data_IF_019418397044
#
_entry.id   IF_019418397044
#
_cell.length_a   1.000
_cell.length_b   1.000
_cell.length_c   1.000
_cell.angle_alpha   90.00
_cell.angle_beta   90.00
_cell.angle_gamma   90.00
#
_symmetry.space_group_name_H-M   'P 1'
#
loop_
_entity.id
_entity.type
_entity.pdbx_description
1 polymer ?
#
# COMPACT_ATOMS: atom_id res chain seq x y z
N UNK A 1 -4.02 0.06 18.16
CA UNK A 1 -3.29 0.43 16.20
C UNK A 1 -2.27 1.84 16.30
N UNK A 2 -2.87 3.03 17.21
CA UNK A 2 -2.21 3.91 17.53
C UNK A 2 -1.22 3.68 18.61
N UNK A 3 -1.41 2.85 19.55
CA UNK A 3 -0.43 2.28 20.19
C UNK A 3 0.87 1.23 19.55
N UNK A 4 0.71 0.62 18.69
CA UNK A 4 1.58 0.36 17.99
C UNK A 4 2.27 0.92 17.05
N UNK A 5 2.19 2.35 16.65
CA UNK A 5 2.99 3.17 16.09
C UNK A 5 3.99 3.63 17.04
N UNK A 6 3.01 4.23 18.15
CA UNK A 6 4.05 4.39 19.24
C UNK A 6 4.87 3.63 19.72
N UNK A 7 4.86 2.40 19.86
CA UNK A 7 5.64 1.70 20.38
C UNK A 7 6.54 1.33 19.27
N UNK A 8 5.95 1.28 17.95
CA UNK A 8 7.68 1.18 17.03
C UNK A 8 8.31 2.40 16.84
N UNK A 9 7.73 3.30 17.05
CA UNK A 9 8.51 4.96 17.56
C UNK A 9 9.31 5.08 18.76
N UNK A 10 8.94 4.44 19.75
CA UNK A 10 9.47 3.88 20.93
C UNK A 10 11.09 2.75 20.88
N UNK A 11 10.49 2.46 19.65
CA UNK A 11 11.92 1.14 19.43
C UNK A 11 11.24 -0.18 20.35
N UNK A 12 10.25 -0.15 20.28
CA UNK A 12 9.67 -1.85 21.14
C UNK A 12 8.88 -2.33 20.31
N UNK A 13 8.68 -2.01 19.12
CA UNK A 13 8.25 -2.78 18.26
C UNK A 13 9.04 -2.71 16.99
N UNK A 14 9.33 -3.86 16.25
CA UNK A 14 9.72 -3.82 14.48
C UNK A 14 9.09 -3.53 13.89
N UNK A 15 9.61 -2.19 12.62
CA UNK A 15 8.81 -2.10 11.50
C UNK A 15 7.84 -2.67 10.70
N UNK A 16 8.39 -4.09 10.55
CA UNK A 16 7.92 -5.39 9.85
C UNK A 16 6.61 -5.62 10.92
N UNK A 17 6.58 -6.08 11.84
CA UNK A 17 5.86 -6.23 12.50
C UNK A 17 4.35 -5.32 12.32
N UNK A 18 4.82 -3.80 12.74
CA UNK A 18 4.15 -2.74 12.47
C UNK A 18 3.12 -2.92 11.09
N UNK A 19 4.07 -2.99 9.65
CA UNK A 19 3.59 -3.49 8.69
C UNK A 19 2.63 -4.56 8.20
N UNK A 20 2.93 -5.88 9.17
CA UNK A 20 2.33 -6.53 9.01
C UNK A 20 0.70 -6.54 9.94
N UNK A 21 0.46 -5.88 10.84
CA UNK A 21 -0.78 -5.49 11.94
C UNK A 21 -1.41 -4.46 10.68
N UNK A 22 -0.64 -3.38 9.86
CA UNK A 22 -1.31 -2.42 9.35
C UNK A 22 -1.97 -3.07 8.13
N UNK A 23 -1.16 -4.37 7.27
CA UNK A 23 -1.72 -4.59 6.34
C UNK A 23 -3.20 -5.54 6.40
N UNK A 24 -3.12 -5.98 7.92
CA UNK A 24 -4.05 -7.02 7.98
C UNK A 24 -5.33 -6.24 8.25
N UNK A 25 -5.30 -5.23 8.45
CA UNK A 25 -6.32 -4.08 8.65
C UNK A 25 -7.46 -4.82 8.05
N UNK A 26 -8.66 -4.89 8.30
CA UNK A 26 -10.14 -5.41 7.84
C UNK A 26 -10.75 -3.94 6.76
N UNK A 27 -11.82 -3.59 6.59
CA UNK A 27 -11.88 -2.66 6.24
C UNK A 27 -11.90 -1.33 6.26
N UNK A 28 -11.93 -0.28 4.99
CA UNK A 28 -11.51 1.21 5.51
C UNK A 28 -12.10 1.73 6.27
N UNK A 29 -12.95 1.27 7.00
CA UNK A 29 -13.73 2.57 7.90
C UNK A 29 -12.83 2.14 9.55
N UNK A 30 -11.75 1.21 9.57
CA UNK A 30 -11.05 0.78 10.65
C UNK A 30 -9.67 1.56 10.64
N UNK A 31 -9.59 1.70 9.09
CA UNK A 31 -8.30 2.75 8.48
C UNK A 31 -8.97 4.06 8.93
N UNK A 32 -9.47 4.61 8.78
CA UNK A 32 -10.22 6.24 8.77
C UNK A 32 -10.53 6.45 10.35
N UNK A 33 -10.97 5.47 11.01
CA UNK A 33 -10.82 5.13 12.49
C UNK A 33 -9.38 5.64 13.62
N UNK A 34 -8.49 4.43 12.69
CA UNK A 34 -7.04 4.87 12.83
C UNK A 34 -6.32 6.02 12.63
N UNK A 35 -6.62 6.46 11.42
CA UNK A 35 -6.39 7.50 11.04
C UNK A 35 -6.64 8.93 12.19
N UNK A 36 -7.85 8.73 12.64
CA UNK A 36 -8.51 9.85 13.81
C UNK A 36 -7.58 9.80 14.83
N UNK A 37 -7.43 8.50 15.46
CA UNK A 37 -6.63 8.06 16.55
C UNK A 37 -5.00 9.07 16.35
N UNK A 38 -4.22 8.55 15.32
CA UNK A 38 -3.02 8.84 15.12
C UNK A 38 -2.82 10.56 14.55
N UNK A 39 -3.84 11.02 14.53
CA UNK A 39 -4.44 12.39 13.97
C UNK A 39 -4.62 13.27 15.45
N UNK A 40 -5.39 12.48 16.07
CA UNK A 40 -5.87 12.94 18.03
C UNK A 40 -4.27 12.75 18.50
N UNK A 41 -3.82 12.02 18.53
CA UNK A 41 -2.30 11.97 19.78
C UNK A 41 -1.11 12.37 18.62
N UNK A 42 -1.55 13.27 17.27
CA UNK A 42 0.09 14.15 16.61
C UNK A 42 0.36 15.14 17.50
N UNK A 43 1.47 15.65 18.05
CA UNK A 43 1.24 16.89 18.50
C UNK A 43 1.72 17.88 16.94
N UNK A 44 1.23 18.92 17.36
CA UNK A 44 1.14 19.48 16.06
C UNK A 44 2.12 19.98 15.32
N UNK A 45 2.77 19.36 14.72
CA UNK A 45 4.22 19.46 14.40
C UNK A 45 3.58 19.87 12.48
N UNK A 46 3.73 21.22 11.84
CA UNK A 46 3.35 20.99 10.89
C UNK A 46 5.07 21.37 10.44
N UNK A 47 5.13 20.56 8.53
CA UNK A 47 6.57 20.15 8.20
C UNK A 47 7.69 21.19 8.55
N UNK A 48 8.88 20.46 9.18
CA UNK A 48 9.74 21.02 9.17
C UNK A 48 10.75 20.11 8.60
N UNK A 49 10.97 20.94 7.37
CA UNK A 49 12.26 20.24 6.48
C UNK A 49 12.94 19.84 6.75
N UNK A 50 13.57 18.34 6.08
CA UNK A 50 15.02 17.63 5.40
C UNK A 50 15.13 17.03 4.58
N UNK A 51 13.87 16.31 4.23
CA UNK A 51 14.22 15.50 3.03
C UNK A 51 13.31 15.87 1.69
N UNK A 52 14.89 16.19 0.68
CA UNK A 52 14.59 16.64 -0.78
C UNK A 52 13.58 16.55 -1.52
N UNK A 53 12.86 16.95 -2.34
CA UNK A 53 12.17 16.45 -3.84
C UNK A 53 12.23 15.25 -3.91
N UNK A 54 13.56 15.09 -4.56
CA UNK A 54 13.78 13.53 -4.81
C UNK A 54 14.20 12.78 -4.63
N UNK A 55 14.43 12.99 -2.75
CA UNK A 55 14.02 11.99 -1.51
C UNK A 55 12.60 10.92 -1.49
N UNK A 56 11.44 12.17 -1.15
CA UNK A 56 10.47 11.91 -1.10
C UNK A 56 10.12 11.46 -2.78
N UNK A 57 10.37 11.42 -3.85
CA UNK A 57 10.40 10.69 -4.79
C UNK A 57 10.37 9.54 -5.08
N UNK A 58 11.97 9.37 -4.62
CA UNK A 58 12.31 7.77 -4.41
C UNK A 58 11.93 7.02 -3.73
N UNK A 59 11.48 7.49 -2.65
CA UNK A 59 10.42 6.89 -1.24
C UNK A 59 9.36 6.61 -1.91
N UNK A 60 8.43 7.08 -2.66
CA UNK A 60 7.16 6.68 -3.30
C UNK A 60 7.48 5.79 -4.20
N UNK A 61 8.33 5.92 -5.08
CA UNK A 61 8.52 4.91 -6.03
C UNK A 61 8.82 3.64 -5.49
N UNK A 62 9.45 3.57 -4.31
CA UNK A 62 9.65 2.35 -3.91
C UNK A 62 8.66 1.95 -3.36
N UNK A 63 7.52 2.15 -2.75
CA UNK A 63 6.59 1.99 -2.20
C UNK A 63 5.58 0.74 -2.76
N UNK A 64 5.54 0.16 -1.77
CA UNK A 64 4.01 -1.01 -1.96
C UNK A 64 2.94 -0.11 -1.62
N UNK A 65 1.49 -0.48 -2.00
CA UNK A 65 0.67 0.24 -2.52
C UNK A 65 -0.62 -0.93 -1.58
N UNK A 66 -1.22 -0.86 -0.35
CA UNK A 66 -3.06 -1.21 -0.69
C UNK A 66 -3.49 -0.31 -0.17
N UNK A 67 -5.20 -0.47 -0.91
CA UNK A 67 -5.84 0.32 -1.50
C UNK A 67 -7.24 -0.80 -0.85
N UNK A 68 -7.98 0.01 -0.06
CA UNK A 68 -9.34 -0.33 0.30
C UNK A 68 -10.50 0.52 -0.57
N UNK A 69 -11.53 0.37 -1.47
CA UNK A 69 -11.99 0.66 -2.58
C UNK A 69 -13.16 0.81 -2.13
N UNK A 70 -14.10 0.02 -1.08
CA UNK A 70 -15.63 0.01 -1.11
C UNK A 70 -15.51 -1.00 0.71
N UNK A 71 -16.62 -0.44 1.62
CA UNK A 71 -17.47 0.50 1.23
C UNK A 71 -17.20 1.76 1.49
N UNK A 72 -15.64 2.24 2.36
CA UNK A 72 -14.74 3.26 3.03
C UNK A 72 -13.51 3.36 2.46
N UNK A 73 -13.40 4.10 1.31
CA UNK A 73 -12.25 4.13 0.56
C UNK A 73 -10.66 4.53 1.28
N UNK A 74 -9.98 4.18 1.30
CA UNK A 74 -8.63 4.34 1.99
C UNK A 74 -7.23 3.70 1.05
N UNK A 75 -5.84 4.51 1.55
CA UNK A 75 -4.79 3.71 1.24
C UNK A 75 -3.94 4.09 2.28
N UNK A 76 -3.01 2.66 2.29
CA UNK A 76 -2.00 2.32 2.75
C UNK A 76 -0.78 2.35 1.69
N UNK A 77 0.59 3.57 2.31
CA UNK A 77 2.01 3.53 1.24
C UNK A 77 2.75 2.56 2.17
N UNK A 78 3.58 1.60 1.81
CA UNK A 78 4.82 1.13 2.30
C UNK A 78 5.82 1.57 2.09
N UNK A 79 6.51 2.38 2.05
CA UNK A 79 8.12 3.13 1.92
C UNK A 79 9.38 2.47 2.21
N UNK A 80 10.50 2.49 2.03
CA UNK A 80 11.86 2.18 2.56
C UNK A 80 11.50 2.03 4.33
N UNK A 81 11.46 3.89 4.52
CA UNK A 81 11.57 4.57 5.52
C UNK A 81 10.11 5.10 6.14
N UNK A 82 9.23 5.66 5.45
CA UNK A 82 7.74 5.64 5.63
C UNK A 82 6.95 4.82 5.70
N UNK A 83 5.65 4.99 6.05
CA UNK A 83 4.58 4.42 6.36
C UNK A 83 3.31 5.56 5.99
N UNK A 84 2.63 5.51 4.99
CA UNK A 84 1.12 6.88 4.63
C UNK A 84 0.05 6.08 4.68
N UNK A 85 -0.60 6.85 5.52
CA UNK A 85 -1.81 6.24 5.69
C UNK A 85 -3.18 7.36 5.34
N UNK A 86 -4.03 7.16 4.55
CA UNK A 86 -5.04 8.20 4.10
C UNK A 86 -6.29 7.36 3.75
N UNK A 87 -7.38 8.51 3.89
CA UNK A 87 -8.42 8.32 3.78
C UNK A 87 -9.19 9.04 2.17
N UNK A 88 -8.32 9.98 1.59
CA UNK A 88 -8.21 10.69 1.09
C UNK A 88 -8.52 11.89 1.72
N UNK A 89 -9.19 12.33 2.51
CA UNK A 89 -9.43 14.11 2.90
C UNK A 89 -8.68 14.29 4.45
N UNK A 90 -8.01 13.12 5.08
CA UNK A 90 -7.24 13.36 6.17
C UNK A 90 -5.74 11.94 5.75
N UNK A 91 -4.66 12.59 6.24
CA UNK A 91 -3.79 11.20 5.92
C UNK A 91 -2.41 11.41 7.34
N UNK A 92 -2.08 10.53 7.47
CA UNK A 92 -0.58 10.60 8.29
C UNK A 92 0.60 9.63 7.44
N UNK A 93 1.43 10.72 8.12
CA UNK A 93 3.00 9.79 7.35
C UNK A 93 3.34 9.15 9.01
N UNK A 94 3.24 8.33 8.88
CA UNK A 94 4.32 7.44 10.21
C UNK A 94 6.27 7.32 9.95
N UNK A 95 6.99 8.17 10.33
CA UNK A 95 8.49 7.62 10.37
C UNK A 95 8.86 7.17 12.02
N UNK A 96 9.92 6.32 11.81
CA UNK A 96 10.58 6.45 13.30
C UNK A 96 10.63 7.05 14.25
N UNK A 97 10.94 8.83 13.85
CA UNK A 97 10.84 9.95 14.57
C UNK A 97 9.51 10.65 14.87
N UNK A 98 8.50 9.81 14.32
CA UNK A 98 7.26 10.49 15.23
C UNK A 98 6.13 10.45 13.79
N UNK A 99 4.92 10.88 14.05
CA UNK A 99 3.32 10.74 13.41
C UNK A 99 3.49 12.40 12.57
N UNK A 100 3.22 12.80 11.42
CA UNK A 100 3.24 13.53 10.81
C UNK A 100 1.44 13.80 10.19
N UNK A 101 0.53 15.05 9.99
CA UNK A 101 -0.58 14.75 9.40
C UNK A 101 -0.46 15.89 7.90
N UNK A 102 -1.31 14.93 7.53
CA UNK A 102 -1.38 15.37 5.92
C UNK A 102 -1.85 16.42 5.38
N UNK A 103 -1.73 17.23 4.70
CA UNK A 103 -3.15 18.01 4.07
C UNK A 103 -4.34 17.47 3.47
N UNK A 104 -5.33 18.01 3.36
CA UNK A 104 -6.10 17.43 2.36
C UNK A 104 -5.83 16.93 1.18
N UNK A 105 -5.61 18.16 0.50
CA UNK A 105 -4.64 17.96 -0.76
C UNK A 105 -3.89 16.80 -1.01
N UNK A 106 -2.87 16.79 -0.53
CA UNK A 106 -1.69 15.53 -0.39
C UNK A 106 -2.57 14.14 -0.34
N UNK A 107 -3.84 14.21 1.20
CA UNK A 107 -4.17 13.37 1.30
C UNK A 107 -4.75 12.27 0.04
N UNK A 108 -5.37 13.35 -0.50
CA UNK A 108 -6.26 12.87 -2.12
C UNK A 108 -5.11 12.44 -2.75
N UNK A 109 -4.13 12.71 -3.10
CA UNK A 109 -2.85 12.46 -4.05
C UNK A 109 -2.49 11.08 -3.67
N UNK A 110 -2.19 11.29 -1.94
CA UNK A 110 -1.43 9.71 -1.89
C UNK A 110 -2.81 8.70 -1.86
N UNK A 111 -4.04 9.05 -1.92
CA UNK A 111 -5.43 7.91 -2.13
C UNK A 111 -5.00 7.57 -3.65
N UNK A 112 -4.85 8.20 -4.52
CA UNK A 112 -5.40 8.45 -6.07
C UNK A 112 -3.40 7.08 -6.08
N UNK A 113 -2.78 7.49 -5.55
CA UNK A 113 -1.81 6.84 -5.74
C UNK A 113 -1.54 5.47 -5.54
N UNK A 114 -1.90 5.49 -4.45
CA UNK A 114 -2.34 4.16 -3.61
C UNK A 114 -3.13 2.96 -4.51
N UNK A 115 -4.19 3.70 -5.08
CA UNK A 115 -5.03 2.57 -6.11
C UNK A 115 -4.42 2.82 -7.55
N UNK A 116 -3.53 3.55 -8.09
CA UNK A 116 -2.98 3.44 -9.30
C UNK A 116 -1.85 2.38 -8.98
N UNK A 117 -0.89 2.02 -7.85
CA UNK A 117 0.12 0.80 -7.89
C UNK A 117 -0.68 -0.14 -7.52
N UNK A 118 -1.89 -0.64 -7.04
CA UNK A 118 -2.81 -1.58 -6.53
C UNK A 118 -3.49 -1.96 -8.33
N UNK A 119 -3.93 -1.05 -8.90
CA UNK A 119 -4.77 -0.97 -10.06
C UNK A 119 -3.22 -1.70 -11.24
N UNK A 120 -2.43 -1.26 -11.22
CA UNK A 120 -0.95 -2.24 -12.34
C UNK A 120 -0.43 -2.90 -11.42
N UNK A 121 -0.34 -3.18 -10.27
CA UNK A 121 0.00 -4.77 -9.78
C UNK A 121 -0.91 -5.63 -10.45
N UNK A 122 -2.17 -5.36 -10.47
CA UNK A 122 -3.88 -6.34 -10.87
C UNK A 122 -3.23 -6.41 -12.17
N UNK A 123 -3.16 -5.67 -13.08
CA UNK A 123 -2.66 -5.57 -14.54
C UNK A 123 -1.25 -6.10 -14.92
N UNK A 124 -0.40 -5.92 -14.54
CA UNK A 124 0.34 -7.16 -14.60
C UNK A 124 0.33 -8.90 -14.33
N UNK A 125 -0.64 -8.72 -13.18
CA UNK A 125 -0.84 -10.53 -12.59
C UNK A 125 -2.37 -10.76 -13.21
N UNK A 126 -2.98 -10.11 -14.24
CA UNK A 126 -3.72 -10.41 -15.11
C UNK A 126 -2.82 -10.80 -16.66
N UNK A 127 -2.11 -9.75 -16.84
CA UNK A 127 -1.30 -10.42 -18.25
C UNK A 127 -0.18 -11.89 -18.12
N UNK A 128 -0.19 -12.14 -16.54
CA UNK A 128 1.19 -13.35 -16.80
C UNK A 128 0.00 -14.00 -16.76
N UNK A 129 -1.41 -14.52 -15.84
CA UNK A 129 -1.88 -15.34 -15.89
C UNK A 129 -2.38 -15.79 -17.51
N UNK A 130 -3.08 -14.65 -18.39
CA UNK A 130 -2.92 -14.74 -19.84
C UNK A 130 -1.82 -15.30 -20.76
N UNK A 131 -0.17 -15.16 -19.84
CA UNK A 131 0.66 -15.94 -21.12
C UNK A 131 0.66 -17.34 -20.27
N UNK A 132 0.61 -17.72 -18.71
CA UNK A 132 0.50 -19.08 -18.49
C UNK A 132 -0.40 -19.73 -19.01
N UNK A 133 -1.95 -19.17 -19.44
CA UNK A 133 -2.89 -20.30 -19.98
C UNK A 133 -2.46 -20.43 -21.31
N UNK A 134 -2.10 -19.21 -22.01
CA UNK A 134 -1.64 -19.61 -23.63
C UNK A 134 -0.36 -20.58 -24.11
N UNK A 135 0.19 -20.39 -22.87
CA UNK A 135 1.55 -21.61 -23.37
C UNK A 135 1.13 -23.13 -22.89
N UNK A 136 0.18 -23.04 -21.74
CA UNK A 136 -1.36 -24.11 -21.53
C UNK A 136 -1.86 -25.24 -23.05
N UNK A 137 -2.53 -23.35 -23.75
CA UNK A 137 -3.31 -24.34 -24.61
C UNK A 137 -2.20 -24.68 -25.88
N UNK A 138 -0.81 -24.15 -26.15
CA UNK A 138 -0.23 -24.11 -27.12
C UNK A 138 0.42 -25.64 -26.81
N UNK A 139 0.81 -26.03 -25.69
CA UNK A 139 1.12 -27.48 -24.89
C UNK A 139 0.51 -28.62 -25.28
N UNK A 140 -0.60 -28.21 -25.05
CA UNK A 140 -1.47 -29.29 -24.66
C UNK A 140 -2.12 -29.21 -26.71
N UNK A 141 -2.10 -28.43 -27.55
CA UNK A 141 -2.45 -28.54 -28.78
C UNK A 141 -1.65 -29.40 -29.56
N UNK A 142 0.04 -29.34 -29.17
CA UNK A 142 1.06 -29.99 -29.53
C UNK A 142 1.15 -31.68 -28.89
N UNK A 143 0.74 -31.70 -28.28
CA UNK A 143 0.10 -33.07 -27.34
C UNK A 143 -0.61 -33.92 -27.96
N UNK A 144 -1.98 -33.38 -29.12
CA UNK A 144 -2.93 -33.87 -30.07
C UNK A 144 -2.73 -34.40 -30.97
N UNK A 145 -1.81 -33.48 -32.03
CA UNK A 145 -1.05 -33.79 -33.05
C UNK A 145 -0.37 -35.10 -33.49
N UNK A 146 -0.07 -35.48 -32.27
CA UNK A 146 1.06 -36.65 -32.43
C UNK A 146 0.16 -38.19 -32.28
N UNK A 147 -1.25 -38.00 -32.01
CA UNK A 147 -2.38 -39.48 -31.89
C UNK A 147 -2.58 -39.82 -33.33
N UNK A 148 -1.65 -40.69 -33.43
CA UNK A 148 -2.36 -41.83 -34.61
C UNK A 148 -3.04 -42.29 -34.42
N UNK A 149 -4.53 -42.30 -35.51
CA UNK A 149 -5.71 -43.04 -35.38
C UNK A 149 -5.73 -44.17 -35.76
N UNK A 150 -5.81 -45.36 -34.33
CA UNK A 150 -5.63 -46.26 -34.40
C UNK A 150 -6.65 -47.01 -35.10
N UNK A 151 -5.89 -48.53 -36.07
CA UNK A 151 -7.16 -48.85 -37.35
C UNK A 151 -8.32 -49.47 -36.56
#
# INVERSE_FOLDING_TARGET
>A
MAEAAALWQAGGLDREALVGQLTTLGEGEAVHALIGDLIGEAPGHEVTDAAGTGEWRAELLASRAKAWAHPASAGLLVGPHVLILTDGRRGVVLTAEGTRVLKASVSASMLLLCQTIVMADHAVDAQELGTLRQQRIESTSTSLSEIEPLP
#
